data_IF_594971123218
#
_entry.id   IF_594971123218
#
_cell.length_a   1.000
_cell.length_b   1.000
_cell.length_c   1.000
_cell.angle_alpha   90.00
_cell.angle_beta   90.00
_cell.angle_gamma   90.00
#
_symmetry.space_group_name_H-M   'P 1'
#
loop_
_entity.id
_entity.type
_entity.pdbx_description
1 polymer ?
#
# COMPACT_ATOMS: atom_id res chain seq x y z
N UNK A 1 -10.91 -37.21 7.34
CA UNK A 1 -9.76 -37.32 8.53
C UNK A 1 -8.59 -35.52 8.18
N UNK A 2 -9.05 -34.73 8.52
CA UNK A 2 -8.23 -33.29 8.18
C UNK A 2 -6.54 -33.58 8.71
N UNK A 3 -6.60 -34.28 9.40
CA UNK A 3 -4.95 -34.76 9.97
C UNK A 3 -4.52 -35.17 9.26
N UNK A 4 -4.56 -35.72 8.07
CA UNK A 4 -4.17 -36.13 6.77
C UNK A 4 -3.77 -35.33 6.13
N UNK A 5 -4.50 -34.02 5.60
CA UNK A 5 -4.40 -32.92 4.67
C UNK A 5 -3.35 -32.39 5.18
N UNK A 6 -3.15 -32.22 6.56
CA UNK A 6 -2.56 -31.51 7.01
C UNK A 6 -0.84 -31.67 7.24
N UNK A 7 -0.72 -33.13 7.86
CA UNK A 7 0.13 -34.01 7.37
C UNK A 7 0.62 -33.87 6.18
N UNK A 8 0.05 -33.95 5.26
CA UNK A 8 0.73 -33.92 4.09
C UNK A 8 1.18 -32.79 2.97
N UNK A 9 0.25 -31.54 3.27
CA UNK A 9 0.85 -30.28 3.31
C UNK A 9 2.18 -30.12 4.27
N UNK A 10 2.12 -30.13 5.38
CA UNK A 10 3.28 -30.09 6.34
C UNK A 10 4.61 -31.20 5.24
N UNK A 11 4.32 -32.46 5.06
CA UNK A 11 5.63 -32.77 4.82
C UNK A 11 5.41 -32.39 2.74
N UNK A 12 4.94 -31.59 2.50
CA UNK A 12 5.29 -31.38 1.17
C UNK A 12 6.16 -29.97 1.44
N UNK A 13 5.31 -29.01 2.23
CA UNK A 13 5.90 -27.66 2.65
C UNK A 13 7.70 -28.35 3.21
N UNK A 14 8.15 -29.15 3.61
CA UNK A 14 9.25 -29.53 4.32
C UNK A 14 10.02 -30.20 3.05
N UNK A 15 9.60 -30.80 2.26
CA UNK A 15 10.24 -31.14 1.32
C UNK A 15 10.40 -30.40 -0.27
N UNK A 16 9.32 -28.87 -0.08
CA UNK A 16 9.99 -27.68 -1.05
C UNK A 16 10.77 -27.32 -0.17
N UNK A 17 11.17 -26.76 0.83
CA UNK A 17 11.84 -26.45 1.70
C UNK A 17 13.47 -26.79 1.30
N UNK A 18 13.38 -28.20 1.50
CA UNK A 18 14.60 -28.81 1.53
C UNK A 18 15.32 -28.80 0.23
N UNK A 19 14.38 -28.57 -1.30
CA UNK A 19 14.67 -28.39 -2.42
C UNK A 19 15.08 -27.08 -2.94
N UNK A 20 14.40 -26.28 -2.11
CA UNK A 20 14.98 -24.72 -2.84
C UNK A 20 13.91 -24.32 -3.39
N UNK A 21 13.10 -25.37 -3.37
CA UNK A 21 11.37 -24.66 -3.86
C UNK A 21 10.69 -23.97 -3.12
N UNK A 22 10.26 -22.27 -3.36
CA UNK A 22 9.22 -22.02 -3.34
C UNK A 22 8.38 -22.32 -2.95
N UNK A 23 6.87 -21.94 -2.10
CA UNK A 23 5.83 -22.22 -2.48
C UNK A 23 5.26 -20.85 -3.78
N UNK A 24 4.82 -21.60 -5.00
CA UNK A 24 4.27 -20.95 -5.49
C UNK A 24 3.60 -19.62 -5.29
N UNK A 25 3.27 -18.21 -5.53
CA UNK A 25 2.78 -17.16 -5.29
C UNK A 25 1.38 -17.15 -5.33
N UNK A 26 0.65 -17.28 -4.06
CA UNK A 26 -1.02 -16.95 -4.12
C UNK A 26 -0.99 -15.78 -5.05
N UNK A 27 -2.29 -15.63 -5.67
CA UNK A 27 -2.80 -15.11 -6.75
C UNK A 27 -2.83 -13.52 -6.28
N UNK A 28 -2.82 -13.56 -5.20
CA UNK A 28 -2.65 -11.86 -4.14
C UNK A 28 -1.31 -11.45 -3.75
N UNK A 29 0.11 -12.66 -4.29
CA UNK A 29 1.32 -11.78 -4.37
C UNK A 29 1.44 -10.75 -5.08
N UNK A 30 1.00 -10.10 -5.98
CA UNK A 30 1.66 -9.01 -6.50
C UNK A 30 1.30 -7.93 -6.20
N UNK A 31 -0.39 -8.01 -5.22
CA UNK A 31 -0.49 -7.05 -4.38
C UNK A 31 -0.05 -6.92 -2.94
N UNK A 32 0.64 -7.74 -2.67
CA UNK A 32 1.13 -7.99 -1.18
C UNK A 32 2.52 -7.60 -1.32
N UNK A 33 3.50 -7.23 -2.41
CA UNK A 33 4.32 -6.92 -3.00
C UNK A 33 4.52 -5.52 -3.19
N UNK A 34 3.33 -5.13 -4.01
CA UNK A 34 2.72 -3.57 -4.13
C UNK A 34 2.79 -2.54 -2.62
N UNK A 35 2.21 -4.03 -2.05
CA UNK A 35 1.83 -3.24 -0.51
C UNK A 35 3.11 -2.89 0.49
N UNK A 36 4.07 -3.84 0.01
CA UNK A 36 5.51 -3.57 0.90
C UNK A 36 5.91 -2.66 0.20
N UNK A 37 6.23 -2.46 -1.15
CA UNK A 37 6.71 -1.41 -1.44
C UNK A 37 6.21 0.19 -1.68
N UNK A 38 4.69 0.28 -1.44
CA UNK A 38 4.05 1.36 -0.69
C UNK A 38 3.75 1.79 0.94
N UNK A 39 4.45 0.59 1.72
CA UNK A 39 5.14 1.41 2.95
C UNK A 39 6.38 1.88 2.90
N UNK A 40 7.68 1.06 2.30
CA UNK A 40 8.69 2.06 2.11
C UNK A 40 8.89 3.12 1.64
N UNK A 41 7.95 3.73 0.51
CA UNK A 41 7.22 4.47 0.13
C UNK A 41 7.52 5.96 1.47
N UNK A 42 6.34 5.22 2.04
CA UNK A 42 5.70 5.81 3.49
C UNK A 42 6.93 6.50 4.29
N UNK A 43 7.60 4.95 4.93
CA UNK A 43 9.10 5.38 6.03
C UNK A 43 9.51 6.96 4.99
N UNK A 44 10.21 6.48 3.74
CA UNK A 44 11.06 7.20 3.35
C UNK A 44 10.38 8.88 3.45
N UNK A 45 9.09 8.99 3.17
CA UNK A 45 8.17 10.28 3.27
C UNK A 45 8.47 10.76 4.52
N UNK A 46 8.20 9.85 5.64
CA UNK A 46 8.67 10.26 6.98
C UNK A 46 9.67 10.99 7.22
N UNK A 47 10.87 10.33 6.86
CA UNK A 47 12.58 10.69 7.00
C UNK A 47 12.64 11.76 6.38
N UNK A 48 11.69 12.20 4.61
CA UNK A 48 12.35 13.04 4.72
C UNK A 48 11.75 14.26 5.10
N UNK A 49 10.43 14.37 5.24
CA UNK A 49 9.97 15.33 6.49
C UNK A 49 10.73 15.67 7.86
N UNK A 50 10.69 14.95 8.22
CA UNK A 50 11.95 15.19 9.53
C UNK A 50 12.97 15.79 9.12
N UNK A 51 13.76 15.02 8.24
CA UNK A 51 15.03 16.07 7.57
C UNK A 51 14.90 17.73 7.24
N UNK A 52 13.98 18.23 6.49
CA UNK A 52 13.39 18.89 6.32
C UNK A 52 12.81 19.86 7.15
N UNK A 53 12.50 19.57 8.38
CA UNK A 53 11.69 19.93 9.47
C UNK A 53 10.51 20.04 9.41
N UNK A 54 9.53 19.88 8.39
CA UNK A 54 8.32 20.03 7.88
C UNK A 54 7.68 19.15 8.66
N UNK A 55 6.67 20.04 9.71
CA UNK A 55 5.52 19.01 10.07
C UNK A 55 4.09 18.90 9.59
N UNK A 56 4.55 17.57 9.18
CA UNK A 56 3.07 16.95 8.05
C UNK A 56 1.74 17.73 8.73
N UNK A 57 1.88 17.89 9.82
CA UNK A 57 0.01 17.93 10.52
C UNK A 57 0.05 19.50 10.25
N UNK A 58 1.17 20.57 9.92
CA UNK A 58 0.99 21.49 9.36
C UNK A 58 0.73 22.40 7.47
N UNK A 59 0.54 21.11 6.87
CA UNK A 59 0.85 20.90 5.84
C UNK A 59 -0.81 20.68 5.73
N UNK A 60 -1.42 21.45 5.36
CA UNK A 60 -3.13 21.27 5.10
C UNK A 60 -3.59 21.74 3.91
N UNK A 61 -4.26 21.18 3.40
CA UNK A 61 -5.14 21.00 1.28
C UNK A 61 -6.85 21.14 2.09
N UNK A 62 -7.47 21.70 1.05
CA UNK A 62 -8.70 21.73 1.16
C UNK A 62 -8.83 21.04 -0.30
N UNK A 63 -9.70 19.91 0.01
CA UNK A 63 -9.88 18.74 -0.72
C UNK A 63 -11.52 18.41 -0.57
N UNK A 64 -12.23 18.31 -1.79
CA UNK A 64 -13.73 18.29 -1.41
C UNK A 64 -14.26 19.06 -0.56
N UNK A 65 -13.76 20.61 -0.34
CA UNK A 65 -14.53 21.61 0.33
C UNK A 65 -13.88 21.11 1.72
N UNK A 66 -13.11 19.65 2.28
CA UNK A 66 -12.28 19.92 3.75
C UNK A 66 -10.99 20.01 3.80
N UNK A 67 -10.76 20.44 4.92
CA UNK A 67 -9.30 20.78 5.21
C UNK A 67 -8.72 19.41 5.49
N UNK A 68 -7.86 18.95 4.84
CA UNK A 68 -7.18 17.68 5.51
C UNK A 68 -5.63 17.75 5.55
N UNK A 69 -5.12 17.43 6.50
CA UNK A 69 -3.26 17.62 6.58
C UNK A 69 -2.92 16.49 5.93
N UNK A 70 -1.48 16.85 5.55
CA UNK A 70 -0.44 15.74 5.04
C UNK A 70 -0.34 14.37 6.07
N UNK A 71 -0.25 14.45 7.40
CA UNK A 71 -0.55 13.96 8.21
C UNK A 71 -1.41 12.80 8.33
N UNK A 72 -2.83 13.20 8.28
CA UNK A 72 -3.81 12.66 7.98
C UNK A 72 -4.16 11.99 6.78
N UNK A 73 -3.81 12.19 5.65
CA UNK A 73 -3.77 11.84 3.79
C UNK A 73 -2.58 10.26 4.17
N UNK A 74 -1.15 10.89 4.39
CA UNK A 74 -0.39 9.26 4.96
C UNK A 74 -0.87 8.63 5.76
N UNK A 75 -1.25 8.76 6.76
CA UNK A 75 -2.32 8.17 8.11
C UNK A 75 -2.79 7.06 7.28
N UNK A 76 -3.85 7.74 6.83
CA UNK A 76 -5.14 6.78 5.85
C UNK A 76 -4.27 5.67 4.87
N UNK A 77 -3.50 6.34 4.26
CA UNK A 77 -2.85 5.32 2.98
C UNK A 77 -1.81 4.43 3.54
N UNK A 78 -1.73 4.79 4.65
CA UNK A 78 -0.38 3.49 5.62
C UNK A 78 -1.25 2.87 6.33
N UNK A 79 -2.71 2.96 6.59
CA UNK A 79 -3.94 1.92 7.16
C UNK A 79 -4.64 1.38 6.20
N UNK A 80 -4.37 1.81 5.15
CA UNK A 80 -5.06 1.11 3.95
C UNK A 80 -4.64 -0.32 3.50
N UNK A 81 -2.76 0.49 3.46
CA UNK A 81 -1.66 -0.96 2.94
C UNK A 81 -1.31 -1.57 4.37
N UNK A 82 -1.25 -1.58 5.04
CA UNK A 82 -0.71 -2.19 6.79
C UNK A 82 -1.51 -3.16 7.26
N UNK A 83 -3.50 -2.82 6.94
CA UNK A 83 -4.38 -3.62 7.82
C UNK A 83 -5.37 -3.70 6.93
N UNK A 84 -5.81 -2.46 6.39
CA UNK A 84 -7.51 -2.79 5.49
C UNK A 84 -7.01 -3.45 4.50
N UNK A 85 -6.38 -3.34 3.19
CA UNK A 85 -6.18 -4.69 2.25
C UNK A 85 -5.68 -5.72 2.78
N UNK A 86 -4.95 -6.00 3.45
CA UNK A 86 -4.84 -7.42 3.97
C UNK A 86 -5.81 -8.20 4.82
N UNK A 87 -6.01 -7.26 4.93
CA UNK A 87 -7.91 -8.20 5.73
C UNK A 87 -8.79 -8.41 4.30
N UNK A 88 -8.88 -7.37 3.71
CA UNK A 88 -9.73 -7.11 2.73
C UNK A 88 -9.58 -8.35 1.75
N UNK A 89 -8.59 -9.03 1.43
CA UNK A 89 -7.58 -9.63 0.60
C UNK A 89 -7.31 -11.48 1.00
N UNK A 90 -7.77 -11.33 2.74
CA UNK A 90 -8.26 -12.83 3.49
C UNK A 90 -9.23 -12.68 3.23
N UNK A 91 -10.28 -11.83 3.23
CA UNK A 91 -11.97 -12.23 2.99
C UNK A 91 -12.14 -12.85 1.78
N UNK A 92 -12.91 -14.24 2.09
CA UNK A 92 -13.91 -14.54 0.61
C UNK A 92 -14.84 -13.89 0.14
N UNK A 93 -14.73 -13.20 0.34
CA UNK A 93 -15.84 -11.87 -0.81
C UNK A 93 -15.35 -11.15 -2.23
N UNK A 94 -16.32 -11.62 -2.54
CA UNK A 94 -16.09 -10.92 -4.24
C UNK A 94 -15.75 -9.90 -4.46
N UNK A 95 -15.57 -8.94 -3.55
CA UNK A 95 -16.23 -7.64 -3.77
C UNK A 95 -15.28 -6.76 -3.07
N UNK A 96 -14.33 -7.93 -2.09
CA UNK A 96 -13.02 -7.65 -1.46
C UNK A 96 -12.00 -6.62 -2.66
N UNK A 97 -11.79 -7.30 -3.49
CA UNK A 97 -10.71 -6.50 -5.00
C UNK A 97 -11.26 -5.42 -5.18
N UNK A 98 -12.82 -4.96 -5.43
CA UNK A 98 -13.09 -3.73 -6.25
C UNK A 98 -13.02 -3.13 -4.63
N UNK A 99 -13.23 -3.68 -3.57
CA UNK A 99 -12.97 -2.12 -2.63
C UNK A 99 -11.62 -1.53 -2.16
N UNK A 100 -10.42 -2.73 -2.83
CA UNK A 100 -8.70 -2.62 -2.46
C UNK A 100 -8.99 -1.64 -3.52
N UNK A 101 -9.29 -1.66 -5.09
CA UNK A 101 -8.97 -0.62 -5.97
C UNK A 101 -9.87 0.52 -5.73
N UNK A 102 -11.01 0.67 -5.17
CA UNK A 102 -12.15 2.09 -4.80
C UNK A 102 -11.37 2.35 -3.73
N UNK A 103 -10.53 1.98 -2.70
CA UNK A 103 -9.88 2.92 -1.84
C UNK A 103 -8.67 3.19 -1.99
N UNK A 104 -8.31 2.67 -2.84
CA UNK A 104 -6.83 2.95 -3.59
C UNK A 104 -6.75 4.32 -4.71
N UNK A 105 -8.19 4.58 -5.27
CA UNK A 105 -8.27 5.35 -5.96
C UNK A 105 -8.34 6.74 -5.20
N UNK A 106 -9.28 6.52 -4.34
CA UNK A 106 -8.92 7.64 -3.02
C UNK A 106 -7.62 8.16 -2.53
N UNK A 107 -7.42 7.00 -2.30
CA UNK A 107 -5.70 7.64 -1.81
C UNK A 107 -4.95 8.10 -2.60
N UNK A 108 -4.66 7.58 -4.08
CA UNK A 108 -4.22 8.09 -5.40
C UNK A 108 -4.22 9.75 -5.32
N UNK A 109 -5.71 9.88 -5.52
CA UNK A 109 -6.21 11.28 -5.76
C UNK A 109 -6.21 12.07 -4.40
N UNK A 110 -5.96 11.86 -3.34
CA UNK A 110 -5.17 13.16 -2.21
C UNK A 110 -4.09 12.51 -1.93
N UNK A 111 -3.10 11.96 -2.50
CA UNK A 111 -1.45 12.04 -2.77
C UNK A 111 -1.52 12.70 -3.81
N UNK A 112 -2.23 12.34 -5.21
CA UNK A 112 -1.57 13.48 -6.16
C UNK A 112 -2.01 15.43 -5.41
N UNK A 113 -3.29 15.22 -5.03
CA UNK A 113 -3.27 16.87 -4.64
C UNK A 113 -2.20 17.27 -3.55
N UNK A 114 -1.68 16.25 -2.96
CA UNK A 114 -0.51 16.26 -1.69
C UNK A 114 0.80 17.20 -2.65
N UNK A 115 1.21 16.60 -3.34
CA UNK A 115 1.92 16.68 -4.59
C UNK A 115 2.23 18.00 -4.60
N UNK A 116 1.36 18.94 -4.83
CA UNK A 116 0.55 20.00 -5.28
C UNK A 116 0.73 21.14 -4.39
N UNK A 117 1.09 20.90 -2.73
CA UNK A 117 1.17 21.40 -1.61
C UNK A 117 2.39 22.69 -1.72
N UNK A 118 2.03 23.53 -2.11
CA UNK A 118 3.44 24.97 -1.88
C UNK A 118 4.08 24.62 -0.96
N UNK A 119 4.13 23.97 0.27
CA UNK A 119 5.01 23.92 1.63
C UNK A 119 5.51 22.38 0.89
N UNK A 120 5.55 21.83 0.26
CA UNK A 120 6.38 20.65 -0.69
C UNK A 120 7.35 21.05 -2.16
N UNK A 121 6.90 22.34 -2.20
CA UNK A 121 7.50 23.13 -3.55
C UNK A 121 9.42 22.94 -3.65
N UNK A 122 9.47 22.03 -5.26
CA UNK A 122 10.90 22.18 -4.99
C UNK A 122 11.62 21.31 -4.11
N UNK A 123 10.81 20.68 -3.17
CA UNK A 123 11.33 19.99 -2.03
C UNK A 123 11.72 18.49 -2.49
N UNK A 124 12.88 17.53 -1.92
CA UNK A 124 12.91 16.30 -2.07
C UNK A 124 11.77 16.06 -1.68
N UNK A 125 11.07 16.16 -0.90
CA UNK A 125 9.97 15.29 -0.32
C UNK A 125 8.50 15.48 -1.00
N UNK A 126 8.30 16.85 -2.05
CA UNK A 126 7.44 16.47 -3.17
C UNK A 126 7.75 15.49 -4.06
N UNK A 127 9.06 15.31 -4.12
CA UNK A 127 9.79 14.11 -5.09
C UNK A 127 9.28 12.94 -4.91
N UNK A 128 9.06 12.57 -3.37
CA UNK A 128 9.03 11.09 -2.81
C UNK A 128 7.11 11.11 -2.63
N UNK A 129 6.41 12.28 -2.70
CA UNK A 129 5.23 12.51 -3.03
C UNK A 129 4.87 12.06 -3.78
N UNK A 130 5.53 12.50 -5.27
CA UNK A 130 5.65 12.18 -6.32
C UNK A 130 5.42 10.73 -6.94
N UNK A 131 6.33 9.91 -6.52
CA UNK A 131 7.09 8.66 -6.31
C UNK A 131 5.33 7.47 -5.36
N UNK A 132 5.43 8.38 -5.00
CA UNK A 132 4.31 7.26 -4.13
C UNK A 132 3.04 7.51 -4.71
N UNK A 133 2.89 8.90 -5.57
CA UNK A 133 1.67 8.89 -6.28
C UNK A 133 1.59 8.16 -7.67
N UNK A 134 2.65 7.80 -8.35
CA UNK A 134 2.98 7.10 -9.27
C UNK A 134 3.03 5.53 -8.80
N UNK A 135 3.42 5.48 -7.62
CA UNK A 135 3.29 3.65 -7.04
C UNK A 135 1.68 3.59 -6.84
N UNK A 136 0.87 4.35 -6.28
CA UNK A 136 -0.63 4.13 -6.38
C UNK A 136 -1.58 3.88 -7.02
N UNK A 137 -1.20 4.55 -8.49
CA UNK A 137 -1.76 4.45 -9.80
C UNK A 137 -1.14 3.41 -10.47
N UNK A 138 -0.07 2.64 -10.19
CA UNK A 138 0.74 1.40 -10.57
C UNK A 138 0.39 -0.09 -9.76
N UNK A 139 -0.78 0.31 -8.96
CA UNK A 139 -1.49 -0.89 -8.50
C UNK A 139 -2.03 -1.87 -9.56
N UNK A 140 -0.75 -3.38 -9.31
CA UNK A 140 -1.29 -4.17 -10.02
C UNK A 140 -3.00 -4.78 -9.49
N UNK A 141 -3.36 -4.88 -11.64
CA UNK A 141 -4.65 -5.20 -11.84
C UNK A 141 -4.48 -6.84 -12.16
N UNK A 142 -5.93 -7.23 -11.70
CA UNK A 142 -6.04 -8.74 -12.37
C UNK A 142 -5.27 -8.83 -14.06
N UNK A 143 -5.00 -9.81 -14.33
CA UNK A 143 -4.53 -9.68 -15.89
C UNK A 143 -6.00 -10.37 -16.28
N UNK A 144 -6.87 -9.41 -17.25
CA UNK A 144 -8.05 -9.90 -18.04
C UNK A 144 -7.43 -11.09 -18.96
N UNK A 145 -7.13 -12.44 -18.31
CA UNK A 145 -6.82 -13.76 -19.22
C UNK A 145 -8.61 -13.84 -20.15
#
# INVERSE_FOLDING_TARGET
MMIYRYLRAFVIALRMTLRGESLPPGPDAPLREWMAQGIARLDLIDQLAAQQQIDPQQVVLRIDRRDISMSTILRTVRFHLTEEYPIMLRAVSEYALAAVYSNNLDDHYRVTRLEEAAALHATPLQKAVAALSAHLEAIPRESEE
#
